data_IF_433933255820
#
_entry.id   IF_433933255820
#
_cell.length_a   1.000
_cell.length_b   1.000
_cell.length_c   1.000
_cell.angle_alpha   90.00
_cell.angle_beta   90.00
_cell.angle_gamma   90.00
#
_symmetry.space_group_name_H-M   'P 1'
#
loop_
_entity.id
_entity.type
_entity.pdbx_description
1 polymer ?
#
# COMPACT_ATOMS: atom_id res chain seq x y z
N UNK A 1 14.92 7.28 14.01
CA UNK A 1 15.90 8.10 12.84
C UNK A 1 15.42 7.21 12.02
N UNK A 2 15.84 5.61 11.88
CA UNK A 2 15.69 4.92 10.64
C UNK A 2 14.55 4.69 10.20
N UNK A 3 13.18 4.60 10.55
CA UNK A 3 12.00 4.33 10.00
C UNK A 3 11.30 5.53 8.94
N UNK A 4 11.94 6.98 9.57
CA UNK A 4 11.45 7.99 8.40
C UNK A 4 11.88 7.57 7.11
N UNK A 5 12.88 7.28 7.09
CA UNK A 5 14.30 7.72 6.09
C UNK A 5 14.05 6.18 5.13
N UNK A 6 13.36 5.13 5.52
CA UNK A 6 12.62 4.38 4.45
C UNK A 6 11.24 4.60 4.37
N UNK A 7 10.56 5.53 4.95
CA UNK A 7 9.72 5.92 4.04
C UNK A 7 9.60 7.08 3.10
N UNK A 8 10.31 7.88 3.37
CA UNK A 8 11.19 9.04 2.22
C UNK A 8 11.70 8.11 1.22
N UNK A 9 12.56 7.04 1.25
CA UNK A 9 12.87 6.65 0.36
C UNK A 9 11.83 5.77 -0.65
N UNK A 10 10.75 4.96 -0.13
CA UNK A 10 9.39 4.34 -0.44
C UNK A 10 9.02 5.45 -1.24
N UNK A 11 8.57 6.82 -0.68
CA UNK A 11 7.70 7.73 -1.56
C UNK A 11 8.75 8.18 -2.44
N UNK A 12 9.61 8.53 -2.40
CA UNK A 12 10.78 8.61 -3.98
C UNK A 12 10.93 7.92 -4.93
N UNK A 13 10.57 6.45 -4.21
CA UNK A 13 10.63 5.28 -5.55
C UNK A 13 9.11 5.12 -5.96
N UNK A 14 7.98 5.35 -5.45
CA UNK A 14 6.91 5.23 -5.49
C UNK A 14 6.65 6.65 -6.34
N UNK A 15 6.74 7.69 -6.27
CA UNK A 15 6.44 8.83 -6.94
C UNK A 15 7.14 9.72 -8.04
N UNK A 16 8.59 9.61 -7.82
CA UNK A 16 9.94 10.43 -8.34
C UNK A 16 10.49 9.61 -9.26
N UNK A 17 10.95 8.16 -9.39
CA UNK A 17 11.50 7.30 -9.72
C UNK A 17 10.71 7.21 -11.10
N UNK A 18 11.24 7.18 -12.07
CA UNK A 18 10.88 6.72 -13.66
C UNK A 18 10.06 5.02 -13.64
N UNK A 19 9.46 4.69 -14.25
CA UNK A 19 8.49 3.52 -13.55
C UNK A 19 9.28 2.55 -14.88
N UNK A 20 9.23 1.63 -14.61
CA UNK A 20 9.89 0.16 -15.32
C UNK A 20 8.81 -0.86 -16.02
N UNK A 21 9.13 -0.77 -17.11
CA UNK A 21 8.03 -1.54 -17.69
C UNK A 21 8.31 -3.00 -18.44
N UNK A 22 7.65 -3.82 -17.75
CA UNK A 22 8.00 -5.44 -17.75
C UNK A 22 7.41 -6.43 -18.53
N UNK A 23 7.92 -7.39 -19.61
CA UNK A 23 6.78 -7.99 -19.25
C UNK A 23 7.21 -9.36 -18.95
N UNK A 24 5.68 -9.91 -18.56
CA UNK A 24 6.22 -11.18 -17.81
C UNK A 24 4.85 -11.82 -18.03
N UNK A 25 4.65 -13.34 -17.28
CA UNK A 25 3.58 -14.22 -17.71
C UNK A 25 2.96 -14.52 -16.27
N UNK A 26 2.07 -14.62 -16.08
CA UNK A 26 1.09 -15.69 -14.71
C UNK A 26 1.73 -16.64 -13.97
N UNK A 27 2.22 -16.96 -13.54
CA UNK A 27 2.35 -18.11 -12.86
C UNK A 27 1.72 -19.08 -12.03
N UNK A 28 0.91 -18.19 -11.21
CA UNK A 28 0.18 -18.71 -10.03
C UNK A 28 -1.06 -17.39 -10.07
N UNK A 29 -2.34 -18.88 -9.85
CA UNK A 29 -3.50 -17.61 -9.50
C UNK A 29 -4.53 -18.27 -8.30
N UNK A 30 -4.46 -17.29 -7.19
CA UNK A 30 -5.15 -17.98 -6.31
C UNK A 30 -6.48 -16.85 -5.80
N UNK A 31 -7.13 -17.65 -5.26
CA UNK A 31 -8.50 -16.47 -4.63
C UNK A 31 -9.02 -15.84 -3.71
N UNK A 32 -8.86 -14.42 -3.49
CA UNK A 32 -9.28 -13.87 -2.19
C UNK A 32 -10.21 -14.31 -1.81
N UNK A 33 -10.60 -14.64 -0.85
CA UNK A 33 -11.38 -14.93 0.31
C UNK A 33 -12.29 -13.93 1.56
N UNK A 34 -13.29 -13.48 1.56
CA UNK A 34 -14.20 -13.71 2.54
C UNK A 34 -14.81 -13.62 3.34
N UNK A 35 -14.53 -13.96 4.70
CA UNK A 35 -15.76 -14.34 5.28
C UNK A 35 -17.02 -13.65 5.54
N UNK A 36 -18.12 -13.53 4.87
CA UNK A 36 -19.13 -13.39 4.84
C UNK A 36 -20.12 -13.86 5.88
N UNK A 37 -20.26 -12.88 7.08
CA UNK A 37 -21.15 -13.92 8.15
C UNK A 37 -22.34 -13.38 7.39
N UNK A 38 -23.54 -14.41 7.17
CA UNK A 38 -24.57 -14.87 6.81
C UNK A 38 -25.47 -14.63 8.24
N UNK A 39 -26.74 -13.56 8.28
CA UNK A 39 -27.11 -13.64 9.61
C UNK A 39 -28.30 -14.22 9.63
N UNK A 40 -28.21 -15.41 9.33
CA UNK A 40 -28.68 -16.59 9.71
C UNK A 40 -27.85 -18.37 9.88
N UNK A 41 -27.82 -18.35 11.21
CA UNK A 41 -26.99 -19.91 11.02
C UNK A 41 -26.80 -20.97 10.75
N UNK A 42 -26.59 -20.90 9.57
CA UNK A 42 -26.34 -21.26 8.30
C UNK A 42 -25.46 -21.65 7.67
N UNK A 43 -23.85 -21.98 7.90
CA UNK A 43 -22.83 -22.38 6.93
C UNK A 43 -21.83 -20.66 6.14
N UNK A 44 -20.92 -20.67 6.73
CA UNK A 44 -20.00 -19.25 6.44
C UNK A 44 -19.79 -19.51 4.82
N UNK A 45 -20.53 -19.26 3.91
CA UNK A 45 -20.64 -18.86 2.57
C UNK A 45 -19.29 -18.12 2.67
N UNK A 46 -18.04 -18.20 1.98
CA UNK A 46 -16.83 -17.57 1.13
C UNK A 46 -17.06 -16.92 0.32
N UNK A 47 -17.72 -15.84 0.22
CA UNK A 47 -17.60 -15.21 -1.28
C UNK A 47 -16.08 -14.86 -1.48
N UNK A 48 -15.72 -15.03 -2.91
CA UNK A 48 -14.34 -14.74 -3.53
C UNK A 48 -14.90 -13.13 -4.53
N UNK A 49 -13.72 -12.35 -3.38
CA UNK A 49 -14.07 -10.84 -3.82
C UNK A 49 -13.15 -10.76 -4.86
N UNK A 50 -11.87 -11.26 -4.97
CA UNK A 50 -10.99 -10.56 -6.17
C UNK A 50 -9.86 -12.33 -5.93
N UNK A 51 -8.90 -11.84 -7.00
CA UNK A 51 -7.82 -12.83 -8.15
C UNK A 51 -6.45 -11.99 -7.37
N UNK A 52 -5.13 -13.07 -6.62
CA UNK A 52 -3.64 -12.75 -6.00
C UNK A 52 -3.32 -13.52 -7.39
N UNK A 53 -2.40 -12.73 -8.09
CA UNK A 53 -1.84 -13.48 -8.93
C UNK A 53 0.05 -13.62 -8.87
N UNK A 54 0.17 -14.41 -8.85
CA UNK A 54 2.29 -14.28 -8.71
C UNK A 54 2.90 -14.49 -10.14
N UNK A 55 3.75 -13.78 -11.04
CA UNK A 55 4.12 -13.86 -11.82
C UNK A 55 5.60 -14.95 -11.79
N UNK A 56 5.95 -15.01 -13.15
CA UNK A 56 7.38 -15.81 -13.06
C UNK A 56 8.52 -15.24 -12.53
N UNK A 57 8.15 -13.67 -12.40
CA UNK A 57 9.49 -13.17 -12.11
C UNK A 57 9.07 -13.35 -10.18
N UNK A 58 7.98 -13.35 -10.02
CA UNK A 58 7.90 -13.76 -8.39
C UNK A 58 6.80 -12.14 -7.85
N UNK A 59 6.67 -11.55 -8.59
CA UNK A 59 6.12 -10.64 -8.48
C UNK A 59 4.25 -10.51 -8.05
N UNK A 60 3.94 -10.30 -7.13
CA UNK A 60 2.58 -10.16 -6.34
C UNK A 60 1.71 -9.31 -6.78
N UNK A 61 0.47 -9.65 -6.96
CA UNK A 61 -0.62 -7.88 -7.19
C UNK A 61 -1.60 -8.89 -7.28
N UNK A 62 -2.70 -8.20 -7.28
CA UNK A 62 -4.48 -8.83 -6.84
C UNK A 62 -4.90 -7.82 -7.64
N UNK A 63 -6.15 -7.86 -8.49
CA UNK A 63 -7.42 -7.52 -8.90
C UNK A 63 -8.64 -8.53 -8.02
N UNK A 64 -9.85 -7.01 -8.17
CA UNK A 64 -10.86 -6.99 -7.92
C UNK A 64 -12.31 -7.69 -8.68
N UNK A 65 -12.67 -8.50 -8.29
CA UNK A 65 -14.09 -9.26 -9.76
C UNK A 65 -13.62 -10.01 -10.85
N UNK A 66 -12.31 -8.97 -11.54
CA UNK A 66 -12.10 -9.20 -12.89
C UNK A 66 -10.70 -10.42 -12.57
N UNK A 67 -11.13 -11.35 -13.64
CA UNK A 67 -10.43 -12.51 -13.54
C UNK A 67 -9.28 -12.01 -14.86
N UNK A 68 -7.78 -12.35 -14.92
CA UNK A 68 -6.76 -12.36 -15.90
C UNK A 68 -7.06 -13.45 -16.52
N UNK A 69 -7.28 -13.78 -17.74
CA UNK A 69 -7.41 -14.74 -18.35
C UNK A 69 -6.16 -14.98 -20.02
N UNK A 70 -5.15 -13.99 -19.75
CA UNK A 70 -4.23 -13.91 -20.33
C UNK A 70 -3.10 -14.38 -19.51
N UNK A 71 -2.07 -15.74 -20.11
CA UNK A 71 -0.99 -15.64 -19.22
C UNK A 71 0.09 -14.75 -19.65
N UNK A 72 -0.31 -13.97 -20.75
CA UNK A 72 1.11 -13.29 -20.87
C UNK A 72 0.32 -11.09 -20.28
N UNK A 73 1.38 -10.83 -19.89
CA UNK A 73 0.96 -9.42 -19.12
C UNK A 73 2.22 -8.89 -19.01
N UNK A 74 1.87 -6.87 -19.36
CA UNK A 74 2.69 -6.06 -19.32
C UNK A 74 2.67 -5.66 -18.26
N UNK A 75 3.68 -5.21 -16.99
CA UNK A 75 3.59 -4.68 -16.41
C UNK A 75 4.20 -3.40 -15.65
N UNK A 76 3.77 -2.69 -15.32
CA UNK A 76 4.42 -0.96 -14.87
C UNK A 76 5.11 -1.44 -13.11
N UNK A 77 6.49 -1.35 -13.04
CA UNK A 77 6.49 -1.65 -11.74
C UNK A 77 7.59 -0.49 -11.16
N UNK A 78 7.43 -0.14 -9.78
CA UNK A 78 8.53 0.58 -9.21
C UNK A 78 9.70 0.14 -9.23
N UNK A 79 10.78 0.75 -9.23
CA UNK A 79 12.43 0.58 -9.37
C UNK A 79 13.19 0.04 -8.30
N UNK A 80 12.94 0.43 -7.65
CA UNK A 80 13.71 0.02 -6.20
C UNK A 80 12.98 -1.39 -5.52
N UNK A 81 11.42 -0.85 -5.46
CA UNK A 81 10.57 -1.85 -4.81
C UNK A 81 9.76 -3.21 -5.02
N UNK A 82 10.40 -2.61 -6.61
CA UNK A 82 8.93 -3.32 -7.19
C UNK A 82 7.84 -4.18 -7.62
N UNK A 83 7.03 -2.61 -6.82
CA UNK A 83 5.44 -2.48 -6.99
C UNK A 83 5.25 -2.79 -7.58
N UNK A 84 3.86 -3.42 -8.12
CA UNK A 84 3.29 -3.21 -9.54
C UNK A 84 2.36 -2.31 -9.19
N UNK A 85 2.45 -0.96 -10.33
CA UNK A 85 1.55 0.09 -10.31
C UNK A 85 0.52 -0.18 -11.12
N UNK A 86 0.81 -0.81 -12.62
CA UNK A 86 -0.53 -1.13 -13.37
C UNK A 86 0.21 -2.47 -14.49
N UNK A 87 -1.14 -3.46 -14.64
CA UNK A 87 -1.42 -4.52 -15.08
C UNK A 87 -1.91 -4.03 -16.56
N UNK A 88 -1.44 -4.51 -17.96
CA UNK A 88 -2.00 -4.26 -18.88
C UNK A 88 -1.96 -5.61 -19.60
N UNK A 89 -2.96 -6.24 -20.41
CA UNK A 89 -3.17 -7.78 -20.35
C UNK A 89 -2.41 -7.71 -22.23
N UNK A 90 -2.20 -9.01 -22.74
CA UNK A 90 -1.74 -9.36 -24.11
C UNK A 90 -2.85 -8.31 -25.35
N UNK A 91 -4.04 -8.22 -25.05
CA UNK A 91 -5.47 -6.97 -25.41
C UNK A 91 -5.08 -6.08 -25.04
N UNK A 92 -3.65 -5.41 -25.06
CA UNK A 92 -4.17 -3.76 -24.14
C UNK A 92 -4.84 -3.21 -23.44
N UNK A 93 -5.59 -4.36 -22.43
CA UNK A 93 -6.28 -4.02 -21.52
C UNK A 93 -5.99 -3.61 -20.49
N UNK A 94 -6.10 -2.25 -19.87
CA UNK A 94 -5.47 -2.21 -18.56
C UNK A 94 -6.82 -2.53 -17.75
N UNK A 95 -6.25 -3.36 -16.41
CA UNK A 95 -6.78 -4.21 -15.65
C UNK A 95 -6.46 -3.55 -14.20
N UNK A 96 -7.88 -3.02 -13.66
CA UNK A 96 -7.95 -1.90 -12.56
C UNK A 96 -7.11 -3.23 -11.18
N UNK A 97 -6.40 -2.81 -10.30
CA UNK A 97 -5.54 -3.66 -9.50
C UNK A 97 -6.30 -3.22 -7.92
N UNK A 98 -6.07 -4.30 -7.49
CA UNK A 98 -6.52 -4.20 -5.84
C UNK A 98 -5.25 -4.30 -5.41
N UNK A 99 -5.03 -2.62 -5.33
CA UNK A 99 -3.86 -2.23 -4.70
C UNK A 99 -4.30 -2.41 -3.24
N UNK A 100 -3.41 -3.24 -2.50
CA UNK A 100 -3.14 -2.89 -1.42
C UNK A 100 -2.64 -1.93 -0.29
N UNK A 101 -2.34 -0.95 -0.86
CA UNK A 101 -2.66 0.75 -0.87
C UNK A 101 -3.64 1.56 -1.63
N UNK A 102 -4.53 1.22 -1.01
CA UNK A 102 -6.03 1.82 -1.00
C UNK A 102 -5.90 3.28 -1.29
N UNK A 103 -6.43 3.92 -2.16
CA UNK A 103 -6.49 5.36 -2.34
C UNK A 103 -6.35 6.33 -1.02
N UNK A 104 -7.36 5.58 -0.13
CA UNK A 104 -7.18 5.60 1.50
C UNK A 104 -5.90 5.75 2.40
N UNK A 105 -5.66 4.72 2.43
CA UNK A 105 -4.49 4.30 2.18
C UNK A 105 -2.88 5.51 2.74
N UNK A 106 -2.69 5.80 1.12
CA UNK A 106 -1.93 6.65 0.23
C UNK A 106 -2.46 7.89 1.00
N UNK A 107 -3.15 8.36 1.03
CA UNK A 107 -4.04 9.53 1.82
C UNK A 107 -3.82 9.81 3.19
N UNK A 108 -3.86 8.82 4.25
CA UNK A 108 -3.18 9.17 5.68
C UNK A 108 -2.13 8.62 5.26
N UNK A 109 -1.28 8.02 4.73
CA UNK A 109 -0.08 7.55 4.49
C UNK A 109 0.77 9.32 4.70
N UNK A 110 0.09 10.01 3.29
CA UNK A 110 0.22 11.51 3.08
C UNK A 110 -0.02 12.55 4.01
N UNK A 111 -1.19 12.10 4.75
CA UNK A 111 -1.46 13.17 6.35
C UNK A 111 -0.49 12.93 7.42
N UNK A 112 -0.14 11.51 7.83
CA UNK A 112 0.21 11.40 8.56
C UNK A 112 1.88 11.53 8.79
N UNK A 113 2.43 11.95 7.15
CA UNK A 113 3.73 11.84 7.18
C UNK A 113 3.87 13.69 7.17
N UNK A 114 2.86 14.22 7.05
CA UNK A 114 2.53 15.71 6.69
C UNK A 114 2.68 16.33 8.30
N UNK A 115 1.86 15.68 9.38
CA UNK A 115 1.78 16.15 10.52
C UNK A 115 3.19 15.81 11.42
N UNK A 116 3.73 14.81 11.07
CA UNK A 116 4.82 14.53 11.52
C UNK A 116 6.17 15.67 11.36
N UNK A 117 5.87 16.52 9.95
CA UNK A 117 6.75 16.78 9.60
C UNK A 117 6.78 18.66 9.85
N UNK A 118 5.38 18.75 9.93
CA UNK A 118 4.86 19.99 10.67
C UNK A 118 5.15 20.03 12.17
N UNK A 119 5.06 18.99 12.65
CA UNK A 119 5.77 18.44 13.98
C UNK A 119 7.09 19.07 14.53
N UNK A 120 8.12 18.54 13.59
CA UNK A 120 9.50 18.46 14.13
C UNK A 120 9.95 19.85 13.32
N UNK A 121 9.13 20.70 12.41
CA UNK A 121 9.51 22.21 11.94
C UNK A 121 8.71 23.05 12.98
N UNK A 122 8.24 22.59 13.58
CA UNK A 122 7.38 23.83 14.63
C UNK A 122 8.02 23.25 15.83
N UNK A 123 8.92 22.53 16.24
CA UNK A 123 10.01 22.06 17.20
C UNK A 123 11.45 23.11 17.06
N UNK A 124 11.85 22.93 15.34
CA UNK A 124 13.02 23.67 15.14
C UNK A 124 12.68 25.11 15.50
N UNK A 125 11.26 25.77 14.61
CA UNK A 125 11.57 26.96 14.54
C UNK A 125 11.32 27.50 15.99
N UNK A 126 10.21 27.01 17.18
CA UNK A 126 10.33 27.64 18.55
C UNK A 126 11.30 27.08 19.44
N UNK A 127 12.45 28.17 19.25
CA UNK A 127 13.07 27.01 20.41
C UNK A 127 12.74 27.66 21.74
N UNK A 128 11.75 28.04 22.47
CA UNK A 128 11.19 28.32 23.29
C UNK A 128 10.09 27.39 23.53
N UNK A 129 9.96 25.72 23.68
CA UNK A 129 8.49 25.12 24.02
C UNK A 129 8.93 25.18 25.60
N UNK A 130 7.42 24.75 25.97
CA UNK A 130 7.41 24.63 27.26
C UNK A 130 7.17 23.10 27.78
N UNK A 131 8.44 22.53 28.66
CA UNK A 131 8.18 20.83 28.82
C UNK A 131 7.07 19.80 28.52
N UNK A 132 5.93 20.73 28.97
CA UNK A 132 4.61 20.02 28.95
C UNK A 132 4.40 20.26 27.30
N UNK A 133 4.57 20.73 26.65
CA UNK A 133 4.37 21.09 25.35
C UNK A 133 5.58 20.12 24.36
N UNK A 134 6.47 20.20 24.72
CA UNK A 134 7.35 19.21 24.29
C UNK A 134 7.02 17.62 24.33
N UNK A 135 6.56 16.90 25.55
CA UNK A 135 6.00 15.88 25.73
C UNK A 135 4.70 15.40 25.33
N UNK A 136 3.96 16.44 24.97
CA UNK A 136 2.69 16.39 24.41
C UNK A 136 2.72 16.03 22.55
N UNK A 137 3.47 17.04 22.19
CA UNK A 137 4.13 16.62 20.89
C UNK A 137 4.86 15.13 20.81
N UNK A 138 5.86 14.45 21.71
CA UNK A 138 6.30 13.25 21.41
C UNK A 138 5.42 11.93 21.51
N UNK A 139 4.62 12.29 22.83
CA UNK A 139 3.29 11.06 22.73
C UNK A 139 2.37 11.50 21.59
N UNK A 140 2.17 12.61 20.79
CA UNK A 140 0.99 13.04 19.28
C UNK A 140 1.79 12.03 18.50
N UNK A 141 3.22 12.54 17.93
CA UNK A 141 4.24 11.75 16.88
C UNK A 141 4.35 9.90 17.42
N UNK A 142 4.34 9.76 18.77
CA UNK A 142 4.25 8.32 18.93
C UNK A 142 2.78 7.32 19.05
N UNK A 143 1.91 8.01 19.24
CA UNK A 143 0.37 7.73 18.98
C UNK A 143 0.16 7.57 16.94
N UNK A 144 0.64 8.49 16.24
CA UNK A 144 0.60 8.86 15.11
C UNK A 144 1.18 7.09 14.38
N UNK A 145 2.46 7.08 15.04
CA UNK A 145 3.10 5.74 14.53
C UNK A 145 2.05 4.56 15.05
N UNK A 146 2.05 4.43 16.46
CA UNK A 146 1.24 3.50 16.85
C UNK A 146 0.31 3.11 15.52
N UNK A 147 -1.02 4.29 14.85
CA UNK A 147 -2.23 4.10 14.02
C UNK A 147 -1.45 3.55 12.90
N UNK A 148 -0.20 4.03 12.45
CA UNK A 148 0.47 3.47 11.32
C UNK A 148 0.61 1.80 11.65
N UNK A 149 1.23 1.89 12.28
CA UNK A 149 1.69 0.55 12.29
C UNK A 149 0.43 -0.17 12.48
N UNK A 150 -0.42 -0.16 13.55
CA UNK A 150 -1.46 -0.80 12.94
C UNK A 150 -2.51 -1.00 11.58
N UNK A 151 -2.61 -0.05 11.17
CA UNK A 151 -3.03 0.54 9.64
C UNK A 151 -1.94 -0.31 8.60
N UNK A 152 -0.70 -0.42 8.89
CA UNK A 152 0.09 -1.60 8.15
C UNK A 152 -0.13 -2.63 8.13
N UNK A 153 -0.69 -3.22 9.60
CA UNK A 153 -0.81 -4.80 9.27
C UNK A 153 -1.85 -5.53 9.10
N UNK A 154 -3.12 -4.31 9.45
CA UNK A 154 -4.46 -4.87 8.29
C UNK A 154 -4.65 -4.85 7.06
N UNK A 155 -3.49 -3.84 6.60
CA UNK A 155 -3.61 -4.37 4.92
C UNK A 155 -3.07 -5.89 4.62
#
# INVERSE_FOLDING_TARGET
MKPILITILFLADFFLLPEVTINDSISYVSFIKTPQTSQDNSVRANKSIGYKYTTATDLKFSTIETKIESPKIKLTVSPLFKTVKTVITSENIKVDLASGFNGFNKLLLILFNGVIMISIVYVNITKKITENARLNLIFFNLFIIAVWICALILI
#
